data_IF_320719255962
#
_entry.id   IF_320719255962
#
_cell.length_a   1.000
_cell.length_b   1.000
_cell.length_c   1.000
_cell.angle_alpha   90.00
_cell.angle_beta   90.00
_cell.angle_gamma   90.00
#
_symmetry.space_group_name_H-M   'P 1'
#
loop_
_entity.id
_entity.type
_entity.pdbx_description
1 polymer ?
#
# COMPACT_ATOMS: atom_id res chain seq x y z
N UNK A 1 20.08 -8.99 1.55
CA UNK A 1 21.37 -9.50 1.96
C UNK A 1 22.35 -8.41 1.44
N UNK A 2 21.96 -7.84 0.53
CA UNK A 2 23.31 -6.62 0.24
C UNK A 2 23.86 -6.36 1.12
N UNK A 3 23.34 -5.46 2.43
CA UNK A 3 24.17 -4.58 3.16
C UNK A 3 25.27 -5.55 3.91
N UNK A 4 24.97 -6.61 4.30
CA UNK A 4 25.64 -7.85 5.36
C UNK A 4 27.15 -8.27 4.01
N UNK A 5 26.93 -8.19 2.94
CA UNK A 5 27.73 -8.63 2.03
C UNK A 5 28.72 -7.82 1.81
N UNK A 6 28.51 -6.49 1.95
CA UNK A 6 29.05 -5.29 1.88
C UNK A 6 30.11 -4.89 3.46
N UNK A 7 29.64 -5.16 4.26
CA UNK A 7 30.19 -4.98 5.61
C UNK A 7 31.03 -6.04 5.79
N UNK A 8 30.99 -7.26 5.26
CA UNK A 8 31.90 -8.10 5.21
C UNK A 8 33.33 -7.82 4.22
N UNK A 9 33.19 -7.20 3.75
CA UNK A 9 34.49 -6.35 2.75
C UNK A 9 34.02 -7.36 0.64
N UNK A 10 33.09 -7.95 0.63
CA UNK A 10 32.73 -8.58 -0.07
C UNK A 10 32.26 -7.43 -1.31
N UNK A 11 32.95 -7.45 -2.54
CA UNK A 11 32.32 -6.10 -3.29
C UNK A 11 31.05 -7.27 -4.34
N UNK A 12 30.07 -6.71 -3.32
CA UNK A 12 28.84 -7.01 -4.64
C UNK A 12 28.58 -5.72 -5.87
N UNK A 13 28.31 -6.37 -6.92
CA UNK A 13 27.94 -6.07 -8.45
C UNK A 13 26.90 -6.27 -8.75
N UNK A 14 26.35 -4.21 -8.80
CA UNK A 14 25.13 -4.40 -9.59
C UNK A 14 24.85 -5.07 -11.12
N UNK A 15 23.36 -4.53 -11.01
CA UNK A 15 22.94 -5.23 -12.63
C UNK A 15 23.71 -4.78 -13.54
N UNK A 16 24.72 -3.70 -13.47
CA UNK A 16 24.56 -2.53 -14.32
C UNK A 16 26.55 -2.86 -14.78
N UNK A 17 26.97 -3.90 -13.71
CA UNK A 17 28.64 -4.48 -13.54
C UNK A 17 28.85 -2.98 -12.45
N UNK A 18 28.49 -2.38 -12.20
CA UNK A 18 29.23 -1.24 -11.12
C UNK A 18 29.07 -1.70 -9.90
N UNK A 19 30.50 -1.83 -9.25
CA UNK A 19 30.53 -1.66 -7.63
C UNK A 19 29.48 -0.87 -6.76
N UNK A 20 28.62 -1.89 -6.09
CA UNK A 20 27.57 -0.68 -5.07
C UNK A 20 28.65 -0.54 -3.88
N UNK A 21 29.15 0.43 -3.69
CA UNK A 21 30.34 1.44 -2.66
C UNK A 21 29.22 1.43 -1.41
N UNK A 22 27.42 1.88 -1.37
CA UNK A 22 26.98 2.21 0.00
C UNK A 22 25.15 1.39 -0.16
N UNK A 23 24.84 0.63 0.70
CA UNK A 23 23.69 0.29 1.03
C UNK A 23 23.18 1.47 1.79
N UNK A 24 21.78 1.82 1.48
CA UNK A 24 20.69 3.07 2.27
C UNK A 24 20.10 1.87 3.08
N UNK A 25 19.91 0.97 4.19
CA UNK A 25 19.07 0.55 4.91
C UNK A 25 17.63 1.44 5.79
N UNK A 26 16.56 0.55 5.59
CA UNK A 26 15.46 1.23 6.25
C UNK A 26 14.79 0.76 7.38
N UNK A 27 14.42 1.16 8.38
CA UNK A 27 13.51 0.14 9.47
C UNK A 27 12.53 0.52 9.35
N UNK A 28 11.11 0.32 10.34
CA UNK A 28 10.32 1.13 10.67
C UNK A 28 10.52 1.18 11.68
N UNK A 29 10.60 2.44 12.77
CA UNK A 29 10.24 2.75 14.28
C UNK A 29 8.69 3.02 14.83
N UNK A 30 8.20 2.50 15.86
CA UNK A 30 7.12 3.05 16.93
C UNK A 30 7.28 4.33 17.19
N UNK A 31 6.28 5.11 17.01
CA UNK A 31 6.88 6.62 18.02
C UNK A 31 6.34 6.63 19.04
N UNK A 32 5.22 5.47 19.39
CA UNK A 32 4.60 5.09 20.89
C UNK A 32 5.39 4.00 21.72
N UNK A 33 5.87 3.28 20.94
CA UNK A 33 6.89 2.07 22.09
C UNK A 33 8.49 2.35 21.67
N UNK A 34 8.35 2.93 20.64
CA UNK A 34 10.14 2.86 20.54
C UNK A 34 11.01 1.88 19.61
N UNK A 35 10.02 1.10 19.82
CA UNK A 35 10.75 -0.40 19.24
C UNK A 35 10.54 -0.49 17.72
N UNK A 36 11.60 -1.07 17.48
CA UNK A 36 11.86 -0.99 15.89
C UNK A 36 11.55 -2.26 15.53
N UNK A 37 11.25 -2.53 14.13
CA UNK A 37 11.07 -3.87 13.12
C UNK A 37 11.79 -3.57 11.74
N UNK A 38 12.31 -4.71 11.31
CA UNK A 38 12.92 -4.64 10.25
C UNK A 38 11.84 -5.21 8.77
N UNK A 39 10.67 -5.51 9.05
CA UNK A 39 9.33 -5.80 8.32
C UNK A 39 8.82 -4.49 7.75
N UNK A 40 9.55 -4.63 6.41
CA UNK A 40 8.67 -3.19 5.44
C UNK A 40 7.39 -3.26 5.52
N UNK A 41 6.92 -4.17 5.26
CA UNK A 41 5.25 -4.54 4.89
C UNK A 41 4.58 -4.61 6.21
N UNK A 42 4.93 -4.33 7.45
CA UNK A 42 4.21 -4.45 8.27
C UNK A 42 3.57 -3.00 8.23
N UNK A 43 2.18 -2.58 8.51
CA UNK A 43 1.81 -1.28 8.62
C UNK A 43 1.30 -0.88 10.33
N UNK A 44 1.26 -2.26 11.23
CA UNK A 44 0.68 -1.93 12.60
C UNK A 44 1.92 -2.78 13.15
N UNK A 45 2.21 -1.76 14.41
CA UNK A 45 3.37 -2.24 15.73
C UNK A 45 3.24 -3.57 16.56
N UNK A 46 4.20 -4.36 15.74
CA UNK A 46 4.49 -5.70 16.82
C UNK A 46 3.40 -5.68 17.82
N UNK A 47 4.55 -4.93 18.66
CA UNK A 47 4.25 -4.74 20.25
C UNK A 47 3.24 -3.84 20.82
N UNK A 48 2.38 -2.80 20.12
CA UNK A 48 1.69 -2.26 20.77
C UNK A 48 0.28 -2.30 19.57
N UNK A 49 0.42 -3.03 18.76
CA UNK A 49 -0.91 -3.03 18.11
C UNK A 49 -1.00 -1.73 17.28
N UNK A 50 -0.74 -0.55 17.23
CA UNK A 50 -1.97 0.67 16.78
C UNK A 50 -0.48 0.94 15.43
N UNK A 51 -1.32 1.90 14.25
CA UNK A 51 -0.68 1.97 12.88
C UNK A 51 0.38 3.37 13.37
N UNK A 52 1.18 2.93 14.34
CA UNK A 52 2.38 4.01 14.62
C UNK A 52 3.64 3.82 14.05
N UNK A 53 4.11 2.93 13.30
CA UNK A 53 5.08 2.34 12.49
C UNK A 53 5.78 3.84 11.54
N UNK A 54 6.72 4.29 11.72
CA UNK A 54 7.59 5.78 10.57
C UNK A 54 8.86 4.91 10.32
N UNK A 55 8.92 4.59 8.80
CA UNK A 55 10.00 4.81 7.66
C UNK A 55 11.11 5.69 8.63
N UNK A 56 12.53 4.96 8.86
CA UNK A 56 13.57 5.35 9.28
C UNK A 56 14.68 5.07 8.42
N UNK A 57 15.94 5.74 8.08
CA UNK A 57 17.18 5.50 7.72
C UNK A 57 17.95 5.37 8.23
N UNK A 58 18.76 4.02 8.06
CA UNK A 58 20.07 3.63 8.61
C UNK A 58 20.98 3.45 8.65
N UNK A 59 22.25 3.80 9.25
CA UNK A 59 23.29 3.80 8.45
C UNK A 59 23.80 2.36 9.63
N UNK A 60 25.01 1.48 9.15
CA UNK A 60 25.56 0.35 10.03
C UNK A 60 26.81 0.72 9.98
N UNK A 61 27.53 0.78 10.93
CA UNK A 61 28.76 1.27 10.99
C UNK A 61 29.67 -0.18 10.93
N UNK A 62 31.15 -0.57 10.56
CA UNK A 62 31.87 -1.60 10.57
C UNK A 62 31.80 -1.92 12.00
N UNK A 63 31.89 -1.28 13.27
CA UNK A 63 31.92 -1.96 14.12
C UNK A 63 30.28 -2.83 14.96
N UNK A 64 29.48 -2.34 13.84
CA UNK A 64 28.02 -3.40 13.88
C UNK A 64 26.73 -2.19 14.67
N UNK A 65 27.24 -0.98 15.38
CA UNK A 65 26.58 -0.23 15.73
C UNK A 65 25.32 0.71 14.33
N UNK A 66 24.05 0.55 14.93
CA UNK A 66 23.54 0.50 14.15
C UNK A 66 23.13 2.60 14.70
N UNK A 67 23.34 3.45 13.62
CA UNK A 67 23.03 4.94 13.52
C UNK A 67 21.51 5.07 12.74
N UNK A 68 20.68 5.93 13.51
CA UNK A 68 19.51 6.16 13.27
C UNK A 68 19.20 7.58 12.64
N UNK A 69 18.74 7.92 11.50
CA UNK A 69 18.91 9.11 10.89
C UNK A 69 17.41 9.89 11.20
N UNK A 70 16.81 10.64 11.70
CA UNK A 70 15.61 10.98 12.34
C UNK A 70 15.13 12.25 11.90
N UNK A 71 14.02 12.14 10.86
CA UNK A 71 13.93 13.74 10.17
C UNK A 71 13.76 14.69 11.21
N UNK A 72 14.15 16.18 10.89
CA UNK A 72 13.92 17.37 11.52
C UNK A 72 12.52 17.96 11.73
N UNK A 73 11.80 17.42 10.05
CA UNK A 73 11.01 18.16 10.21
C UNK A 73 9.57 17.23 10.48
N UNK A 74 9.46 15.90 11.59
CA UNK A 74 8.53 15.01 11.55
C UNK A 74 7.22 15.45 11.30
N UNK A 75 7.01 15.70 10.44
CA UNK A 75 5.24 15.52 10.20
C UNK A 75 4.52 14.74 10.83
N UNK A 76 4.38 15.15 12.09
CA UNK A 76 2.51 14.82 13.14
C UNK A 76 2.01 15.20 12.53
N UNK A 77 0.89 13.72 11.50
CA UNK A 77 -0.62 14.33 11.27
C UNK A 77 -0.86 14.78 12.72
N UNK A 78 -1.64 15.67 12.73
CA UNK A 78 -2.68 16.42 13.96
C UNK A 78 -3.36 15.04 14.18
N UNK A 79 -3.59 14.85 15.64
CA UNK A 79 -4.85 14.15 15.82
C UNK A 79 -6.27 14.49 14.95
N UNK A 80 -6.19 14.05 13.89
CA UNK A 80 -7.52 13.58 13.31
C UNK A 80 -8.60 13.38 14.33
N UNK A 81 -10.05 14.06 14.59
CA UNK A 81 -10.51 14.23 15.29
C UNK A 81 -11.07 12.43 15.04
N UNK A 82 -11.43 12.01 16.37
CA UNK A 82 -12.11 10.68 16.22
C UNK A 82 -13.81 10.94 15.41
N UNK A 83 -13.57 10.75 14.00
CA UNK A 83 -14.60 10.55 12.92
C UNK A 83 -15.54 9.45 13.44
N UNK A 84 -16.67 9.90 14.01
CA UNK A 84 -17.71 8.93 14.59
C UNK A 84 -17.44 7.79 13.67
N UNK A 85 -16.88 6.53 14.73
CA UNK A 85 -16.69 5.03 13.65
C UNK A 85 -18.64 4.82 13.91
N UNK A 86 -18.65 4.96 12.01
CA UNK A 86 -19.80 4.32 12.05
C UNK A 86 -20.25 2.78 12.76
N UNK A 87 -20.02 2.55 13.83
CA UNK A 87 -20.36 1.24 14.38
C UNK A 87 -21.83 0.52 13.71
N UNK A 88 -21.64 0.20 12.29
CA UNK A 88 -22.15 -1.10 11.98
C UNK A 88 -21.28 -2.27 12.06
N UNK A 89 -21.76 -2.69 13.29
CA UNK A 89 -21.41 -4.12 13.22
C UNK A 89 -22.77 -5.12 12.39
N UNK A 90 -22.08 -4.94 11.30
CA UNK A 90 -23.32 -5.78 10.17
C UNK A 90 -22.63 -6.97 10.08
N UNK A 91 -22.98 -8.31 10.34
CA UNK A 91 -22.23 -9.60 9.93
C UNK A 91 -23.06 -9.65 8.43
N UNK A 92 -22.05 -9.53 7.71
CA UNK A 92 -22.24 -9.66 6.02
C UNK A 92 -21.05 -9.92 5.04
N UNK A 93 -20.82 -10.74 4.25
CA UNK A 93 -19.47 -11.42 3.57
C UNK A 93 -19.55 -11.07 2.37
N UNK A 94 -20.21 -9.48 2.14
CA UNK A 94 -20.07 -8.39 1.23
C UNK A 94 -19.31 -7.32 1.70
N UNK A 95 -18.82 -7.14 2.89
CA UNK A 95 -18.48 -5.66 3.72
C UNK A 95 -17.51 -5.56 3.91
N UNK A 96 -16.89 -4.40 3.07
CA UNK A 96 -15.20 -4.34 3.71
C UNK A 96 -15.05 -3.69 4.94
N UNK A 97 -15.22 -4.51 6.02
CA UNK A 97 -14.19 -4.21 7.07
C UNK A 97 -13.29 -3.40 7.15
N UNK A 98 -13.32 -1.74 7.54
CA UNK A 98 -11.86 -1.58 8.54
C UNK A 98 -10.95 -2.38 8.50
N UNK A 99 -9.70 -2.45 8.66
CA UNK A 99 -8.51 -3.33 8.88
C UNK A 99 -8.05 -2.65 10.08
N UNK A 100 -8.93 -2.94 11.36
CA UNK A 100 -8.74 -2.05 12.66
C UNK A 100 -7.33 -2.75 13.38
N UNK A 101 -7.10 -4.43 13.36
CA UNK A 101 -6.38 -4.94 14.03
C UNK A 101 -5.54 -5.82 12.35
N UNK A 102 -4.69 -6.37 13.40
CA UNK A 102 -3.75 -7.44 12.73
C UNK A 102 -3.57 -8.89 11.89
N UNK A 103 -5.79 -9.51 12.58
CA UNK A 103 -5.74 -10.51 11.88
C UNK A 103 -7.61 -10.48 11.58
N UNK A 104 -7.73 -9.08 11.37
CA UNK A 104 -9.34 -9.24 10.62
C UNK A 104 -9.17 -10.34 9.38
N UNK A 105 -9.66 -10.98 9.85
CA UNK A 105 -10.20 -12.10 8.73
C UNK A 105 -11.26 -11.57 7.77
N UNK A 106 -10.89 -11.06 6.33
CA UNK A 106 -11.12 -10.23 5.22
C UNK A 106 -11.69 -11.54 4.99
N UNK A 107 -13.13 -11.08 4.58
CA UNK A 107 -13.92 -12.53 3.48
C UNK A 107 -13.17 -12.41 2.56
N UNK A 108 -13.13 -13.59 1.95
CA UNK A 108 -12.23 -13.94 0.53
C UNK A 108 -13.10 -13.91 -0.53
N UNK A 109 -12.64 -12.55 -0.58
CA UNK A 109 -13.53 -12.11 -2.32
C UNK A 109 -12.14 -11.43 -2.91
N UNK A 110 -12.40 -12.82 -3.62
CA UNK A 110 -11.80 -12.66 -4.99
C UNK A 110 -12.38 -12.27 -5.82
N UNK A 111 -11.13 -10.96 -6.91
CA UNK A 111 -11.73 -10.75 -8.52
C UNK A 111 -11.57 -11.62 -9.13
N UNK A 112 -12.63 -12.06 -9.80
CA UNK A 112 -12.79 -13.02 -11.16
C UNK A 112 -11.64 -13.22 -12.03
N UNK A 113 -10.56 -14.34 -12.35
CA UNK A 113 -9.27 -14.22 -13.22
C UNK A 113 -9.90 -13.34 -14.64
N UNK A 114 -9.40 -11.69 -14.06
CA UNK A 114 -9.65 -11.26 -15.33
C UNK A 114 -9.18 -11.42 -16.56
N UNK A 115 -9.51 -10.91 -17.93
CA UNK A 115 -8.57 -11.40 -19.10
C UNK A 115 -7.27 -10.97 -18.71
N UNK A 116 -6.08 -11.97 -19.24
CA UNK A 116 -4.85 -11.21 -19.06
C UNK A 116 -4.63 -9.78 -19.26
N UNK A 117 -3.71 -9.12 -18.29
CA UNK A 117 -2.83 -7.55 -18.27
C UNK A 117 -2.34 -7.41 -19.98
N UNK A 118 -2.82 -6.40 -20.48
CA UNK A 118 -2.66 -6.35 -21.85
C UNK A 118 -1.01 -6.85 -22.33
N UNK A 119 -0.72 -8.14 -22.80
CA UNK A 119 0.07 -8.94 -23.01
C UNK A 119 0.93 -8.13 -24.34
N UNK A 120 0.76 -6.94 -24.89
CA UNK A 120 1.11 -6.08 -26.26
C UNK A 120 2.48 -6.38 -26.60
N UNK A 121 3.50 -6.63 -25.70
CA UNK A 121 4.47 -6.35 -25.68
C UNK A 121 5.38 -8.15 -25.65
N UNK A 122 4.80 -8.90 -25.05
CA UNK A 122 4.88 -10.52 -25.47
C UNK A 122 5.29 -10.73 -26.76
N UNK A 123 6.27 -11.26 -27.07
CA UNK A 123 6.93 -11.76 -28.65
C UNK A 123 5.74 -12.62 -29.13
N UNK A 124 5.17 -13.71 -28.38
CA UNK A 124 4.30 -14.33 -28.69
C UNK A 124 2.62 -13.63 -29.14
N UNK A 125 2.71 -12.34 -28.61
CA UNK A 125 1.11 -12.14 -28.30
C UNK A 125 0.78 -11.50 -29.88
N UNK A 126 -0.23 -13.16 -30.45
CA UNK A 126 -1.44 -12.31 -31.52
C UNK A 126 -2.62 -11.40 -31.28
N UNK A 127 -3.00 -10.82 -31.98
CA UNK A 127 -4.06 -9.96 -31.41
C UNK A 127 -5.08 -10.71 -31.85
N UNK A 128 -6.15 -10.69 -31.02
CA UNK A 128 -7.54 -11.48 -31.44
C UNK A 128 -8.27 -10.31 -31.80
N UNK A 129 -10.04 -10.19 -31.39
CA UNK A 129 -10.51 -9.42 -31.75
C UNK A 129 -10.46 -8.07 -31.31
N UNK A 130 -9.41 -7.42 -30.50
CA UNK A 130 -9.04 -6.16 -30.09
C UNK A 130 -7.96 -6.31 -29.23
N UNK A 131 -6.71 -5.28 -29.42
CA UNK A 131 -5.69 -5.26 -29.07
C UNK A 131 -5.30 -4.81 -27.27
N UNK A 132 -6.82 -4.81 -26.79
CA UNK A 132 -6.96 -4.50 -25.42
C UNK A 132 -7.88 -4.81 -24.58
N UNK A 133 -7.40 -5.18 -23.09
CA UNK A 133 -7.65 -6.31 -22.68
C UNK A 133 -9.10 -5.83 -22.00
N UNK A 134 -10.18 -6.91 -22.26
CA UNK A 134 -12.10 -6.61 -22.01
C UNK A 134 -12.03 -6.33 -20.27
N UNK A 135 -12.68 -5.01 -20.36
CA UNK A 135 -13.09 -4.94 -18.76
C UNK A 135 -14.06 -5.59 -18.26
N UNK A 136 -14.22 -6.11 -17.13
CA UNK A 136 -15.44 -6.98 -16.46
C UNK A 136 -16.12 -5.92 -15.89
N UNK A 137 -17.79 -6.33 -16.21
CA UNK A 137 -18.27 -4.98 -16.28
C UNK A 137 -19.83 -6.24 -15.53
N UNK A 138 -19.72 -7.37 -16.15
CA UNK A 138 -21.05 -8.02 -15.61
C UNK A 138 -20.76 -9.42 -14.34
N UNK A 139 -19.71 -8.97 -13.71
CA UNK A 139 -19.14 -10.21 -13.07
C UNK A 139 -19.76 -9.52 -11.30
N UNK A 140 -19.93 -10.18 -11.02
CA UNK A 140 -20.18 -10.02 -9.18
C UNK A 140 -19.27 -8.98 -8.92
N UNK A 141 -18.41 -9.38 -8.57
CA UNK A 141 -17.28 -8.73 -8.01
C UNK A 141 -17.54 -7.02 -8.87
N UNK A 142 -17.27 -6.72 -10.01
CA UNK A 142 -17.95 -5.59 -10.64
C UNK A 142 -19.03 -4.66 -10.16
N UNK A 143 -19.70 -5.34 -9.85
CA UNK A 143 -21.30 -4.76 -9.02
C UNK A 143 -21.32 -4.39 -7.92
N UNK A 144 -19.89 -5.15 -7.07
CA UNK A 144 -19.69 -4.94 -5.87
C UNK A 144 -18.75 -3.67 -5.69
N UNK A 145 -18.23 -3.14 -7.06
CA UNK A 145 -16.53 -2.11 -6.87
C UNK A 145 -15.79 -2.73 -6.40
N UNK A 146 -15.29 -3.88 -6.60
CA UNK A 146 -14.24 -4.71 -5.88
C UNK A 146 -13.10 -4.14 -6.69
N UNK A 147 -12.03 -3.47 -6.13
CA UNK A 147 -11.07 -2.91 -6.69
C UNK A 147 -9.58 -3.64 -6.31
N UNK A 148 -8.65 -4.06 -7.23
CA UNK A 148 -7.51 -4.48 -6.65
C UNK A 148 -6.88 -3.86 -5.57
N UNK A 149 -5.94 -4.67 -4.76
CA UNK A 149 -5.56 -4.29 -3.44
C UNK A 149 -4.06 -3.15 -4.12
N UNK A 150 -4.25 -2.61 -5.34
CA UNK A 150 -3.21 -2.11 -5.84
C UNK A 150 -3.74 -0.41 -6.39
N UNK A 151 -4.64 -0.57 -6.43
CA UNK A 151 -5.43 0.07 -7.05
C UNK A 151 -5.54 1.66 -5.91
N UNK A 152 -4.89 2.52 -6.82
CA UNK A 152 -5.22 3.34 -5.41
C UNK A 152 -4.08 3.82 -4.40
N UNK A 153 -2.96 3.34 -4.72
CA UNK A 153 -1.75 3.55 -3.83
C UNK A 153 -0.77 4.78 -4.05
N UNK A 154 -1.42 5.59 -5.36
CA UNK A 154 -0.81 6.89 -5.19
C UNK A 154 -1.39 8.06 -4.85
N UNK A 155 -3.09 7.53 -4.80
CA UNK A 155 -3.64 8.54 -3.67
C UNK A 155 -3.82 8.53 -2.88
N UNK A 156 -3.05 9.53 -1.83
CA UNK A 156 -2.60 9.29 -0.46
C UNK A 156 -3.45 9.80 0.25
N UNK A 157 -4.31 8.72 1.14
CA UNK A 157 -5.35 8.36 1.77
C UNK A 157 -5.89 9.75 2.10
N UNK A 158 -7.00 10.66 1.31
CA UNK A 158 -7.40 11.75 1.86
C UNK A 158 -7.79 11.71 3.38
N UNK A 159 -7.98 13.40 3.59
CA UNK A 159 -8.41 13.36 5.38
C UNK A 159 -9.70 13.02 5.39
N UNK A 160 -10.29 12.05 6.19
CA UNK A 160 -11.59 11.88 5.93
C UNK A 160 -12.48 13.07 6.14
N UNK A 161 -12.79 14.47 6.41
CA UNK A 161 -12.88 15.32 7.05
C UNK A 161 -12.60 16.74 6.22
N UNK A 162 -11.70 16.16 5.31
CA UNK A 162 -11.42 17.39 4.03
C UNK A 162 -12.47 17.35 2.98
N UNK A 163 -12.87 18.73 2.97
CA UNK A 163 -14.06 18.97 1.83
C UNK A 163 -13.50 18.41 0.66
N UNK A 164 -14.46 17.56 -0.15
CA UNK A 164 -14.11 17.06 -1.52
C UNK A 164 -14.68 18.00 -2.61
N UNK A 165 -14.33 17.62 -4.11
CA UNK A 165 -15.04 18.99 -4.94
C UNK A 165 -16.14 18.39 -4.92
N UNK A 166 -17.33 18.70 -4.83
CA UNK A 166 -18.50 19.21 -5.60
C UNK A 166 -18.58 18.49 -7.10
N UNK A 167 -18.81 17.28 -7.17
CA UNK A 167 -19.41 16.81 -8.55
C UNK A 167 -20.31 17.50 -9.13
N UNK A 168 -20.62 17.87 -10.62
CA UNK A 168 -21.93 18.11 -11.04
C UNK A 168 -22.41 16.88 -11.30
N UNK A 169 -23.32 15.93 -10.80
CA UNK A 169 -24.31 15.15 -11.12
C UNK A 169 -25.54 16.20 -11.09
N UNK A 170 -24.67 16.56 -12.66
CA UNK A 170 -26.51 17.42 -13.25
C UNK A 170 -26.99 16.60 -14.93
N UNK A 171 -27.78 16.76 -14.95
CA UNK A 171 -29.30 16.15 -16.28
C UNK A 171 -28.89 15.00 -16.54
N UNK A 172 -29.76 14.48 -16.65
CA UNK A 172 -30.59 12.99 -17.80
C UNK A 172 -31.46 12.18 -16.75
N UNK A 173 -32.05 13.11 -16.20
CA UNK A 173 -33.60 12.69 -16.08
C UNK A 173 -34.68 13.61 -15.80
N UNK A 174 -34.57 14.10 -17.21
CA UNK A 174 -35.96 15.09 -17.60
C UNK A 174 -36.22 15.02 -19.24
N UNK A 175 -36.57 13.81 -19.59
CA UNK A 175 -37.14 13.44 -20.67
C UNK A 175 -37.95 12.34 -21.19
N UNK A 176 -38.85 12.07 -20.06
CA UNK A 176 -39.90 11.78 -20.51
C UNK A 176 -41.31 11.94 -19.75
N UNK A 177 -41.78 12.69 -20.57
CA UNK A 177 -43.10 13.24 -20.57
C UNK A 177 -43.49 12.76 -22.25
#
# INVERSE_FOLDING_TARGET
MQNVLIQIGLHVLSVNGMVIKQARNYILRCHACFKTTTHMEKVFCPHCGNKTLKKLAVTVNDDGSIQMHFSKNPKCSTPKDSGTLCRSLREGNTETTLTWWRTSASPTETLPKSPTENKRVDPDYVAGSSPFSQNDIYSRAANLNLRGSQCGADAGEPIPTQARKKCQEEVNNALEL
#
